data_IF_496331434068
#
_entry.id   IF_496331434068
#
_cell.length_a   1.000
_cell.length_b   1.000
_cell.length_c   1.000
_cell.angle_alpha   90.00
_cell.angle_beta   90.00
_cell.angle_gamma   90.00
#
_symmetry.space_group_name_H-M   'P 1'
#
loop_
_entity.id
_entity.type
_entity.pdbx_description
1 polymer ?
#
# COMPACT_ATOMS: atom_id res chain seq x y z
N UNK A 1 15.41 17.78 8.58
CA UNK A 1 14.05 19.26 9.49
C UNK A 1 12.85 18.36 9.96
N UNK A 2 12.47 18.63 10.59
CA UNK A 2 10.93 18.18 11.25
C UNK A 2 9.90 18.29 10.03
N UNK A 3 9.33 18.07 9.42
CA UNK A 3 8.01 18.07 8.26
C UNK A 3 6.88 19.42 8.93
N UNK A 4 7.63 20.46 8.94
CA UNK A 4 6.50 21.55 9.29
C UNK A 4 4.99 21.57 8.44
N UNK A 5 4.53 22.15 9.34
CA UNK A 5 2.77 22.50 8.91
C UNK A 5 3.43 23.29 7.69
N UNK A 6 4.22 23.93 7.31
CA UNK A 6 4.79 25.03 6.12
C UNK A 6 4.90 24.55 5.60
N UNK A 7 5.70 22.83 5.03
CA UNK A 7 6.35 21.92 4.26
C UNK A 7 5.33 21.78 3.16
N UNK A 8 3.91 21.06 4.28
CA UNK A 8 2.80 20.48 3.54
C UNK A 8 1.94 20.99 2.86
N UNK A 9 2.00 22.24 3.62
CA UNK A 9 1.10 23.37 2.66
C UNK A 9 1.45 23.83 1.31
N UNK A 10 2.90 23.96 1.32
CA UNK A 10 3.67 23.91 -0.30
C UNK A 10 3.81 23.41 -1.17
N UNK A 11 4.34 21.78 -0.92
CA UNK A 11 3.70 20.81 -1.43
C UNK A 11 2.12 20.66 -1.93
N UNK A 12 1.06 20.83 -1.28
CA UNK A 12 0.09 20.84 -1.99
C UNK A 12 -0.54 21.49 -2.61
N UNK A 13 0.17 22.76 -3.17
CA UNK A 13 0.20 23.60 -3.54
C UNK A 13 1.31 23.85 -5.06
N UNK A 14 1.76 22.79 -5.18
CA UNK A 14 2.86 23.09 -5.87
C UNK A 14 2.57 21.97 -7.07
N UNK A 15 2.87 21.94 -8.25
CA UNK A 15 2.82 21.03 -8.96
C UNK A 15 3.58 20.04 -9.30
N UNK A 16 3.59 18.86 -8.81
CA UNK A 16 4.12 17.48 -8.54
C UNK A 16 3.89 16.45 -9.56
N UNK A 17 2.90 17.12 -10.71
CA UNK A 17 2.78 16.07 -11.65
C UNK A 17 4.12 15.11 -12.71
N UNK A 18 5.45 16.03 -12.44
CA UNK A 18 6.37 15.82 -12.89
C UNK A 18 6.92 14.32 -12.21
N UNK A 19 6.57 14.40 -10.59
CA UNK A 19 7.06 13.27 -9.98
C UNK A 19 6.19 12.46 -9.56
N UNK A 20 6.59 10.68 -10.24
CA UNK A 20 5.23 9.83 -9.70
C UNK A 20 5.07 9.53 -8.45
N UNK A 21 6.46 9.80 -7.54
CA UNK A 21 6.33 9.75 -5.97
C UNK A 21 7.15 10.49 -4.87
N UNK A 22 6.51 11.12 -3.79
CA UNK A 22 6.75 12.34 -3.28
C UNK A 22 6.98 11.27 -1.97
N UNK A 23 8.33 11.73 -1.22
CA UNK A 23 8.50 10.80 0.04
C UNK A 23 8.83 11.73 0.82
N UNK A 24 8.44 11.86 2.68
CA UNK A 24 8.88 12.30 3.58
C UNK A 24 9.64 11.83 4.58
N UNK A 25 11.05 12.22 4.76
CA UNK A 25 12.14 11.40 4.77
C UNK A 25 11.69 12.05 7.21
N UNK A 26 11.47 10.80 7.45
CA UNK A 26 11.50 10.79 8.77
C UNK A 26 12.55 10.30 9.86
N UNK A 27 13.56 10.25 9.38
CA UNK A 27 14.75 10.10 9.75
C UNK A 27 15.27 7.89 9.99
N UNK A 28 14.32 7.47 9.10
CA UNK A 28 14.47 5.94 9.20
C UNK A 28 14.82 5.86 7.83
N UNK A 29 16.39 5.16 7.92
CA UNK A 29 17.13 5.02 6.45
C UNK A 29 16.58 3.60 5.94
N UNK A 30 15.46 2.81 6.33
CA UNK A 30 14.95 1.67 5.43
C UNK A 30 13.66 2.34 4.17
N UNK A 31 13.58 3.51 4.61
CA UNK A 31 12.47 4.11 3.66
C UNK A 31 13.07 4.38 2.74
N UNK A 32 14.51 4.16 2.24
CA UNK A 32 15.47 4.17 0.77
C UNK A 32 15.39 3.22 0.49
N UNK A 33 15.32 1.70 1.23
CA UNK A 33 15.46 0.60 0.72
C UNK A 33 13.65 0.58 0.29
N UNK A 34 12.85 1.31 0.69
CA UNK A 34 11.28 0.87 0.66
C UNK A 34 11.06 1.84 -0.48
N UNK A 35 11.85 2.56 -1.16
CA UNK A 35 11.59 3.88 -2.04
C UNK A 35 12.13 2.79 -3.75
N UNK A 36 13.49 2.19 -3.13
CA UNK A 36 13.95 1.66 -4.21
C UNK A 36 13.04 0.28 -5.18
N UNK A 37 12.27 -0.35 -3.65
CA UNK A 37 11.49 -1.53 -3.68
C UNK A 37 9.97 -1.42 -4.53
N UNK A 38 9.45 -0.26 -4.27
CA UNK A 38 8.53 0.26 -4.50
C UNK A 38 8.55 0.59 -6.20
N UNK A 39 9.44 1.14 -6.23
CA UNK A 39 10.08 1.50 -7.92
C UNK A 39 10.21 -0.15 -8.86
N UNK A 40 11.06 -0.47 -8.01
CA UNK A 40 11.61 -2.07 -9.07
C UNK A 40 10.16 -2.68 -9.10
N UNK A 41 8.95 -2.76 -7.81
CA UNK A 41 8.06 -3.46 -7.93
C UNK A 41 7.33 -3.32 -9.01
N UNK A 42 6.53 -1.85 -8.74
CA UNK A 42 6.04 -0.96 -10.42
C UNK A 42 6.44 -1.30 -11.58
N UNK A 43 7.37 -1.55 -11.91
CA UNK A 43 8.31 -1.52 -13.02
C UNK A 43 8.48 -3.13 -13.47
N UNK A 44 8.65 -3.73 -12.54
CA UNK A 44 8.05 -5.41 -13.27
C UNK A 44 6.91 -5.80 -13.08
N UNK A 45 5.76 -5.22 -12.18
CA UNK A 45 4.74 -5.81 -11.55
C UNK A 45 3.81 -6.65 -13.07
N UNK A 46 3.63 -6.22 -14.37
CA UNK A 46 3.13 -6.80 -15.01
C UNK A 46 3.93 -8.28 -15.73
N UNK A 47 4.77 -7.78 -15.99
CA UNK A 47 5.88 -9.32 -15.98
C UNK A 47 5.97 -10.17 -15.30
N UNK A 48 6.51 -9.51 -13.78
CA UNK A 48 6.24 -10.85 -12.64
C UNK A 48 4.28 -11.40 -12.48
N UNK A 49 3.79 -10.67 -12.72
CA UNK A 49 2.52 -11.48 -12.42
C UNK A 49 2.32 -12.32 -13.59
N UNK A 50 2.15 -12.46 -14.76
CA UNK A 50 2.23 -12.77 -15.90
C UNK A 50 3.20 -13.92 -16.16
N UNK A 51 4.38 -14.07 -15.67
CA UNK A 51 5.44 -14.83 -15.83
C UNK A 51 5.87 -16.03 -14.98
N UNK A 52 5.34 -15.44 -13.78
CA UNK A 52 5.53 -15.45 -12.09
C UNK A 52 4.45 -16.14 -11.23
N UNK A 53 3.16 -15.07 -12.00
CA UNK A 53 2.44 -15.99 -11.16
C UNK A 53 2.37 -14.87 -9.20
N UNK A 54 3.27 -13.73 -9.54
CA UNK A 54 3.31 -13.18 -8.47
C UNK A 54 2.16 -12.41 -7.68
N UNK A 55 1.74 -12.50 -6.17
CA UNK A 55 1.21 -12.05 -5.32
C UNK A 55 1.33 -10.94 -5.63
N UNK A 56 0.29 -9.75 -4.99
CA UNK A 56 0.29 -8.28 -4.90
C UNK A 56 -0.51 -8.09 -3.47
N UNK A 57 0.01 -7.13 -3.05
CA UNK A 57 -0.86 -6.43 -1.24
C UNK A 57 -1.09 -4.94 -2.08
N UNK A 58 -2.23 -4.42 -2.30
CA UNK A 58 -2.55 -3.13 -2.63
C UNK A 58 -2.60 -1.94 -1.70
N UNK A 59 -2.13 -1.06 -1.65
CA UNK A 59 -1.59 -0.19 -0.43
C UNK A 59 -2.56 1.16 -1.04
N UNK A 60 -3.32 1.62 -0.18
CA UNK A 60 -4.50 2.83 -1.02
C UNK A 60 -4.18 3.93 0.31
N UNK A 61 -2.92 4.36 0.31
CA UNK A 61 -3.07 6.06 0.73
C UNK A 61 -2.78 7.68 -0.20
N UNK A 62 -2.66 8.17 0.18
CA UNK A 62 -2.85 9.36 -0.63
C UNK A 62 -1.87 10.75 0.49
N UNK A 63 -1.66 9.91 1.46
CA UNK A 63 -1.09 11.06 2.86
C UNK A 63 0.55 10.71 2.93
N UNK A 64 1.37 11.72 2.26
CA UNK A 64 2.88 11.33 1.89
C UNK A 64 3.31 10.94 2.96
N UNK A 65 3.18 11.60 4.19
CA UNK A 65 3.65 11.24 5.19
C UNK A 65 3.33 9.60 5.71
N UNK A 66 2.00 9.47 5.99
CA UNK A 66 1.62 8.28 6.16
C UNK A 66 1.88 7.10 5.44
N UNK A 67 1.84 7.13 4.03
CA UNK A 67 2.94 6.00 3.17
C UNK A 67 4.49 6.08 3.66
N UNK A 68 4.94 7.18 3.30
CA UNK A 68 6.04 6.96 4.29
C UNK A 68 6.48 6.23 5.59
N UNK A 69 5.99 6.24 6.16
CA UNK A 69 5.92 5.74 7.86
C UNK A 69 5.52 4.07 7.08
N UNK A 70 4.48 4.22 6.64
CA UNK A 70 4.21 2.27 6.61
C UNK A 70 5.01 1.77 5.53
N UNK A 71 5.36 1.77 4.76
CA UNK A 71 6.39 1.48 3.07
C UNK A 71 7.33 0.17 3.71
N UNK A 72 8.47 1.36 5.06
CA UNK A 72 9.38 0.72 5.60
C UNK A 72 8.94 -0.50 6.39
N UNK A 73 8.23 -0.60 6.95
CA UNK A 73 7.56 -1.77 7.73
C UNK A 73 7.09 -2.95 7.06
N UNK A 74 6.62 -2.33 5.78
CA UNK A 74 5.92 -3.56 4.91
C UNK A 74 6.52 -4.12 4.42
N UNK A 75 7.55 -3.43 3.75
CA UNK A 75 9.33 -4.04 2.87
C UNK A 75 9.74 -5.05 4.12
N UNK A 76 10.12 -4.04 4.90
CA UNK A 76 10.87 -5.06 5.96
C UNK A 76 10.28 -6.51 6.04
N UNK A 77 8.58 -6.55 6.60
CA UNK A 77 7.94 -7.71 6.72
C UNK A 77 8.04 -8.93 5.69
N UNK A 78 7.49 -8.05 4.24
CA UNK A 78 7.50 -8.96 3.13
C UNK A 78 9.35 -9.80 2.63
N UNK A 79 10.19 -8.56 3.05
CA UNK A 79 11.67 -9.29 2.84
C UNK A 79 12.09 -10.35 3.43
N UNK A 80 11.50 -10.00 4.93
CA UNK A 80 12.18 -11.01 5.72
C UNK A 80 11.45 -12.22 5.53
N UNK A 81 10.21 -12.14 5.25
CA UNK A 81 9.34 -13.49 5.25
C UNK A 81 10.09 -14.07 3.81
N UNK A 82 10.28 -13.66 3.05
CA UNK A 82 10.55 -13.99 2.03
C UNK A 82 12.35 -14.52 1.95
N UNK A 83 13.10 -13.97 2.55
CA UNK A 83 14.27 -15.29 3.33
C UNK A 83 14.00 -16.00 3.93
N UNK A 84 13.12 -16.09 4.81
CA UNK A 84 12.84 -17.20 5.80
C UNK A 84 12.46 -18.11 4.77
N UNK A 85 11.41 -17.86 4.05
CA UNK A 85 11.09 -18.82 2.99
C UNK A 85 12.38 -19.64 1.55
N UNK A 86 13.30 -18.67 1.31
CA UNK A 86 14.52 -18.87 0.76
C UNK A 86 15.60 -19.71 1.37
N UNK A 87 15.28 -20.14 2.91
CA UNK A 87 16.39 -20.84 3.71
C UNK A 87 15.75 -21.93 3.47
N UNK A 88 15.41 -22.56 3.21
CA UNK A 88 14.15 -23.76 2.99
C UNK A 88 14.76 -24.37 1.70
N UNK A 89 15.47 -23.25 0.74
CA UNK A 89 15.44 -23.76 -0.73
C UNK A 89 16.76 -24.93 -0.68
N UNK A 90 16.29 -25.74 -1.50
CA UNK A 90 17.76 -26.68 -1.50
C UNK A 90 19.02 -26.52 -2.28
N UNK A 91 18.68 -25.54 -3.07
CA UNK A 91 20.13 -24.89 -4.15
C UNK A 91 19.54 -23.36 -4.10
N UNK A 92 20.54 -22.91 -5.10
CA UNK A 92 20.65 -21.33 -5.48
C UNK A 92 19.37 -21.11 -6.05
N UNK A 93 19.38 -21.82 -7.41
CA UNK A 93 18.29 -21.35 -8.57
C UNK A 93 16.92 -21.62 -8.03
N UNK A 94 16.55 -22.13 -6.83
CA UNK A 94 15.38 -22.54 -6.19
C UNK A 94 15.54 -21.27 -5.40
N UNK A 95 16.29 -20.64 -4.51
CA UNK A 95 16.44 -19.73 -4.02
C UNK A 95 16.32 -18.40 -4.56
N UNK A 96 16.76 -18.25 -5.82
CA UNK A 96 16.54 -17.00 -6.28
C UNK A 96 14.88 -17.30 -7.03
N UNK A 97 14.59 -17.77 -7.37
CA UNK A 97 13.22 -17.85 -7.82
C UNK A 97 12.17 -17.26 -7.14
N UNK A 98 12.50 -18.20 -5.53
CA UNK A 98 11.79 -17.56 -4.11
C UNK A 98 11.63 -16.26 -3.85
N UNK A 99 12.92 -15.75 -3.97
CA UNK A 99 12.74 -13.92 -3.93
C UNK A 99 12.45 -13.87 -4.92
N UNK A 100 12.27 -13.81 -6.32
CA UNK A 100 11.60 -13.17 -7.16
C UNK A 100 9.95 -13.37 -7.01
N UNK A 101 9.86 -14.58 -6.41
CA UNK A 101 8.25 -14.57 -5.89
C UNK A 101 7.72 -13.54 -4.75
N UNK A 102 8.36 -12.76 -4.11
CA UNK A 102 7.81 -12.34 -3.14
C UNK A 102 6.66 -11.51 -3.24
N UNK A 103 5.67 -11.07 -2.63
CA UNK A 103 4.79 -10.28 -3.42
C UNK A 103 5.15 -8.78 -3.43
N UNK A 104 4.43 -8.57 -4.27
CA UNK A 104 5.00 -6.65 -5.12
C UNK A 104 3.95 -5.99 -3.88
N UNK A 105 4.23 -4.52 -4.02
CA UNK A 105 3.50 -3.80 -3.26
C UNK A 105 3.15 -3.03 -4.17
N UNK A 106 2.31 -2.26 -4.27
CA UNK A 106 1.34 -1.22 -4.92
C UNK A 106 0.77 -0.23 -4.24
N UNK A 107 1.16 0.68 -4.40
CA UNK A 107 0.54 2.63 -4.10
C UNK A 107 -0.29 2.79 -4.66
N UNK A 108 -1.92 2.95 -4.44
CA UNK A 108 -2.34 3.92 -5.12
C UNK A 108 -2.95 5.13 -4.57
N UNK A 109 -2.93 5.81 -4.73
CA UNK A 109 -3.01 7.58 -4.37
C UNK A 109 -4.63 8.05 -4.01
N UNK A 110 -5.44 7.22 -5.05
CA UNK A 110 -7.16 7.63 -5.68
C UNK A 110 -8.13 6.41 -5.64
N UNK A 111 -9.21 6.65 -5.47
CA UNK A 111 -9.84 5.75 -5.79
C UNK A 111 -9.86 5.10 -7.11
N UNK A 112 -10.01 5.79 -7.85
CA UNK A 112 -9.54 5.21 -9.12
C UNK A 112 -9.00 4.07 -9.45
N UNK A 113 -7.61 5.22 -9.52
CA UNK A 113 -6.35 3.54 -9.63
C UNK A 113 -6.22 3.10 -8.61
N UNK A 114 -6.60 2.11 -7.17
CA UNK A 114 -7.12 1.72 -6.76
C UNK A 114 -8.07 0.74 -6.96
N UNK A 115 -9.27 1.45 -7.77
CA UNK A 115 -10.23 0.34 -8.67
C UNK A 115 -9.23 -0.32 -9.96
N UNK A 116 -8.96 0.52 -10.62
CA UNK A 116 -8.01 0.12 -12.10
C UNK A 116 -6.68 -1.40 -11.73
N UNK A 117 -6.06 -0.93 -10.30
CA UNK A 117 -5.05 -2.35 -10.22
C UNK A 117 -6.21 -3.29 -9.46
N UNK A 118 -7.01 -3.21 -8.49
CA UNK A 118 -7.78 -4.46 -8.42
C UNK A 118 -8.47 -4.99 -9.32
N UNK A 119 -9.19 -4.31 -10.70
CA UNK A 119 -9.33 -5.02 -12.07
C UNK A 119 -8.36 -5.87 -12.68
N UNK A 120 -7.21 -4.86 -12.93
CA UNK A 120 -6.32 -5.69 -13.80
C UNK A 120 -5.94 -6.87 -12.83
N UNK A 121 -5.32 -7.32 -11.50
CA UNK A 121 -4.98 -8.17 -10.75
C UNK A 121 -5.74 -8.93 -9.43
N UNK A 122 -7.05 -8.76 -10.05
CA UNK A 122 -7.75 -9.42 -9.20
C UNK A 122 -7.67 -10.68 -8.63
N UNK A 123 -7.03 -11.66 -9.72
CA UNK A 123 -6.53 -12.82 -8.79
C UNK A 123 -5.06 -13.24 -8.32
N UNK A 124 -4.83 -12.07 -8.54
CA UNK A 124 -3.48 -11.84 -7.98
C UNK A 124 -2.98 -11.03 -7.03
N UNK A 125 -4.24 -10.20 -6.03
CA UNK A 125 -4.47 -9.83 -4.78
C UNK A 125 -4.52 -10.24 -3.56
N UNK A 126 -3.06 -10.67 -2.92
CA UNK A 126 -3.24 -10.94 -1.77
C UNK A 126 -3.52 -10.15 -0.83
N UNK A 127 -3.84 -9.41 -0.69
CA UNK A 127 -4.50 -8.49 0.39
C UNK A 127 -4.26 -7.01 0.16
N UNK A 128 -5.57 -6.15 0.88
CA UNK A 128 -5.76 -4.91 0.16
C UNK A 128 -5.94 -3.94 1.85
N UNK A 129 -4.64 -2.94 2.30
CA UNK A 129 -4.23 -2.01 2.98
C UNK A 129 -5.08 -0.58 2.33
N UNK A 130 -5.87 0.24 3.43
CA UNK A 130 -6.44 1.32 2.93
C UNK A 130 -6.86 2.25 3.68
N UNK A 131 -6.50 3.62 3.50
CA UNK A 131 -6.96 4.65 4.62
C UNK A 131 -8.87 4.57 4.35
N UNK A 132 -9.18 5.36 5.00
CA UNK A 132 -10.60 5.68 4.61
C UNK A 132 -10.73 6.80 4.11
N UNK A 133 -9.84 8.09 4.30
CA UNK A 133 -10.05 9.24 3.59
C UNK A 133 -9.42 9.79 2.30
N UNK A 134 -9.77 9.37 1.22
CA UNK A 134 -8.45 9.60 -0.07
C UNK A 134 -9.65 10.33 -0.83
N UNK A 135 -8.74 10.90 -2.41
CA UNK A 135 -9.85 11.29 -3.26
C UNK A 135 -9.89 10.63 -4.31
N UNK A 136 -10.99 10.87 -4.90
CA UNK A 136 -11.85 10.10 -5.73
C UNK A 136 -10.92 9.82 -6.86
N UNK A 137 -10.51 10.71 -7.46
CA UNK A 137 -9.46 10.75 -8.60
C UNK A 137 -8.52 12.23 -8.10
N UNK A 138 -7.12 12.32 -9.10
CA UNK A 138 -5.92 12.97 -8.91
C UNK A 138 -6.29 14.13 -8.65
N UNK A 139 -6.09 14.71 -7.69
CA UNK A 139 -6.47 16.44 -7.09
C UNK A 139 -8.23 16.80 -6.88
N UNK A 140 -8.75 15.56 -6.66
CA UNK A 140 -10.18 15.89 -6.21
C UNK A 140 -10.16 16.25 -5.06
N UNK A 141 -11.95 15.93 -4.57
CA UNK A 141 -11.94 16.62 -2.75
C UNK A 141 -11.86 14.87 -2.12
N UNK A 142 -11.28 14.81 -0.99
CA UNK A 142 -11.11 14.16 -0.43
C UNK A 142 -12.74 13.53 0.53
N UNK A 143 -12.62 12.46 -0.01
CA UNK A 143 -14.02 11.57 0.20
C UNK A 143 -14.10 10.62 1.47
N UNK A 144 -15.02 11.41 2.76
CA UNK A 144 -14.63 10.95 4.10
C UNK A 144 -14.57 9.37 4.20
N UNK A 145 -15.41 8.20 3.43
CA UNK A 145 -15.91 7.01 3.00
C UNK A 145 -15.14 6.15 2.07
N UNK A 146 -13.92 7.07 1.52
CA UNK A 146 -13.21 6.59 0.27
C UNK A 146 -12.91 4.87 0.35
N UNK A 147 -12.19 4.75 1.64
CA UNK A 147 -11.88 3.13 1.54
C UNK A 147 -12.92 2.42 2.16
N UNK A 148 -13.75 2.50 2.84
CA UNK A 148 -15.24 1.93 3.08
C UNK A 148 -16.15 1.31 1.81
N UNK A 149 -15.94 2.42 0.98
CA UNK A 149 -16.88 2.19 -0.16
C UNK A 149 -16.22 1.25 -1.16
N UNK A 150 -14.35 1.05 -1.05
CA UNK A 150 -13.74 0.48 -2.03
C UNK A 150 -13.52 -0.83 -1.10
N UNK A 151 -13.58 -0.71 -0.49
CA UNK A 151 -13.87 -2.55 0.80
C UNK A 151 -14.97 -2.77 0.43
N UNK A 152 -16.55 -2.70 0.83
CA UNK A 152 -17.67 -2.87 -0.19
C UNK A 152 -17.41 -3.45 -1.26
N UNK A 153 -17.01 -2.79 -2.41
CA UNK A 153 -16.98 -2.80 -3.57
C UNK A 153 -16.47 -4.34 -3.96
N UNK A 154 -14.55 -4.34 -3.15
CA UNK A 154 -14.27 -5.48 -3.66
C UNK A 154 -14.94 -6.84 -3.03
N UNK A 155 -15.12 -6.30 -1.93
CA UNK A 155 -16.25 -7.13 -0.99
C UNK A 155 -17.14 -7.97 -1.99
N UNK A 156 -17.62 -6.80 -2.47
CA UNK A 156 -18.95 -7.74 -4.06
C UNK A 156 -18.20 -8.93 -4.28
N UNK A 157 -17.13 -8.54 -5.42
CA UNK A 157 -16.50 -9.17 -6.53
C UNK A 157 -15.39 -10.69 -5.41
N UNK A 158 -14.77 -10.31 -4.46
CA UNK A 158 -14.13 -11.02 -4.26
C UNK A 158 -14.62 -11.33 -2.21
N UNK A 159 -15.23 -12.06 -2.05
CA UNK A 159 -15.85 -12.20 -0.19
C UNK A 159 -14.40 -12.44 0.61
N UNK A 160 -13.48 -12.78 0.33
CA UNK A 160 -12.34 -13.41 0.94
C UNK A 160 -11.03 -13.40 0.92
N UNK A 161 -10.88 -12.35 0.05
CA UNK A 161 -9.55 -11.62 -0.10
C UNK A 161 -9.16 -10.63 1.76
N UNK A 162 -8.40 -10.50 1.44
CA UNK A 162 -8.55 -9.88 3.48
C UNK A 162 -7.77 -8.23 3.11
N UNK A 163 -9.01 -7.64 3.63
CA UNK A 163 -8.96 -5.95 3.76
C UNK A 163 -8.50 -5.61 5.05
N UNK A 164 -7.70 -4.67 5.18
CA UNK A 164 -7.45 -3.64 6.29
C UNK A 164 -7.73 -2.52 6.01
N UNK A 165 -8.55 -1.91 7.22
CA UNK A 165 -8.56 -0.45 7.00
C UNK A 165 -8.00 -0.06 8.08
N UNK A 166 -7.35 1.06 7.68
CA UNK A 166 -6.00 2.00 8.32
C UNK A 166 -7.01 3.24 8.93
N UNK A 167 -7.83 3.35 10.07
CA UNK A 167 -8.16 4.51 10.56
C UNK A 167 -7.87 5.17 12.29
N UNK A 168 -7.33 6.21 12.39
CA UNK A 168 -7.33 7.12 14.05
C UNK A 168 -8.82 7.31 14.48
N UNK A 169 -9.57 7.02 13.77
CA UNK A 169 -11.06 7.07 14.51
C UNK A 169 -11.64 5.72 14.64
N UNK A 170 -11.98 5.51 15.55
CA UNK A 170 -12.78 4.04 16.07
C UNK A 170 -14.05 4.17 15.93
N UNK A 171 -14.66 5.03 15.60
CA UNK A 171 -16.22 4.89 14.97
C UNK A 171 -16.28 4.27 13.85
N UNK A 172 -15.25 4.22 13.00
CA UNK A 172 -14.98 3.60 11.83
C UNK A 172 -14.81 2.26 11.84
N UNK A 173 -14.73 1.41 12.94
CA UNK A 173 -15.47 0.27 13.95
C UNK A 173 -16.41 -0.54 13.33
N UNK A 174 -17.57 0.15 13.08
CA UNK A 174 -18.67 -0.60 12.94
C UNK A 174 -18.89 -0.90 11.15
N UNK A 175 -17.90 0.01 10.15
CA UNK A 175 -18.08 0.04 8.79
C UNK A 175 -16.59 -1.43 8.90
N UNK A 176 -15.93 -1.51 9.33
CA UNK A 176 -15.15 -2.40 9.23
C UNK A 176 -15.56 -4.16 9.35
N UNK A 177 -16.09 -4.05 10.70
CA UNK A 177 -17.20 -5.45 10.95
C UNK A 177 -18.22 -5.55 9.76
N UNK A 178 -19.03 -4.52 9.55
CA UNK A 178 -20.11 -4.82 7.94
C UNK A 178 -19.27 -5.42 7.52
N UNK A 179 -18.50 -5.38 6.94
CA UNK A 179 -17.84 -5.38 5.50
C UNK A 179 -16.46 -6.40 5.95
N UNK A 180 -16.59 -6.89 6.72
CA UNK A 180 -15.65 -8.18 6.86
C UNK A 180 -14.13 -7.48 6.93
N UNK A 181 -13.59 -6.36 7.31
CA UNK A 181 -12.62 -6.01 7.58
C UNK A 181 -11.70 -5.92 8.47
N UNK A 182 -10.43 -6.24 8.81
CA UNK A 182 -9.51 -5.67 10.06
C UNK A 182 -9.90 -4.34 9.99
N UNK A 183 -9.62 -3.57 11.27
CA UNK A 183 -9.46 -1.93 11.49
C UNK A 183 -8.10 -2.40 12.32
N UNK A 184 -7.00 -1.63 12.00
CA UNK A 184 -5.77 -0.98 12.17
C UNK A 184 -6.01 0.49 12.60
N UNK A 185 -6.05 0.67 14.09
CA UNK A 185 -6.06 2.06 14.57
C UNK A 185 -4.62 2.16 14.89
N UNK A 186 -3.65 2.89 14.50
CA UNK A 186 -2.41 3.69 14.90
C UNK A 186 -2.78 4.26 16.32
N UNK A 187 -2.57 4.28 16.99
CA UNK A 187 -2.35 5.13 18.74
C UNK A 187 -0.94 6.08 17.95
N UNK A 188 -0.41 6.12 16.98
CA UNK A 188 0.85 6.23 17.05
C UNK A 188 0.53 7.71 16.39
N UNK A 189 0.01 8.77 17.30
CA UNK A 189 0.19 10.30 16.94
C UNK A 189 0.35 10.99 17.71
N UNK A 190 0.63 10.55 18.91
CA UNK A 190 1.19 11.43 20.05
C UNK A 190 2.19 10.62 20.89
N UNK A 191 3.51 11.08 20.47
CA UNK A 191 4.60 11.03 21.02
C UNK A 191 5.23 12.14 20.37
#
# INVERSE_FOLDING_TARGET
TPFSHGITKRIINEDLSAFEYVFCWLGNTDLLVSIIKLIEDKMNLEHDVQEVGVQLILLVEDGIRFYSSILPNLYKFVLKQSQEFSTEALNAHQRTLRMRGRPKIVLARTYQEAMEIYHKYQNNILGVITDVRFPKVERGEKDGLAGIKLCAEIRKNDPFVPLIIQSSESENSSYAVKYGCLLYTSDAADE
#
